data_IF_190834042684
#
_entry.id   IF_190834042684
#
_cell.length_a   1.000
_cell.length_b   1.000
_cell.length_c   1.000
_cell.angle_alpha   90.00
_cell.angle_beta   90.00
_cell.angle_gamma   90.00
#
_symmetry.space_group_name_H-M   'P 1'
#
loop_
_entity.id
_entity.type
_entity.pdbx_description
1 polymer ?
#
# COMPACT_ATOMS: atom_id res chain seq x y z
N UNK A 1 -27.85 6.45 6.23
CA UNK A 1 -27.53 5.78 7.44
C UNK A 1 -26.22 6.12 8.08
N UNK A 2 -26.04 6.17 9.39
CA UNK A 2 -24.81 6.17 9.86
C UNK A 2 -23.95 4.76 9.89
N UNK A 3 -22.60 4.61 8.91
CA UNK A 3 -22.11 3.69 9.06
C UNK A 3 -20.50 3.78 10.17
N UNK A 4 -20.28 2.44 10.72
CA UNK A 4 -18.64 2.26 11.08
C UNK A 4 -17.92 1.80 10.90
N UNK A 5 -16.34 2.17 10.90
CA UNK A 5 -15.81 1.35 10.12
C UNK A 5 -14.92 0.96 11.18
N UNK A 6 -14.31 0.13 10.62
CA UNK A 6 -13.08 -0.69 11.71
C UNK A 6 -11.52 -0.72 10.31
N UNK A 7 -10.37 -0.37 10.97
CA UNK A 7 -9.81 -0.47 10.15
C UNK A 7 -8.63 -1.65 11.15
N UNK A 8 -8.11 -2.77 10.29
CA UNK A 8 -6.88 -2.97 11.00
C UNK A 8 -5.88 -3.39 10.20
N UNK A 9 -4.78 -3.05 10.73
CA UNK A 9 -3.18 -2.82 10.17
C UNK A 9 -2.14 -3.04 11.56
N UNK A 10 -0.79 -2.42 10.90
CA UNK A 10 0.11 -2.43 11.90
C UNK A 10 0.61 -1.03 11.62
N UNK A 11 0.02 -0.17 11.03
CA UNK A 11 0.24 1.22 10.67
C UNK A 11 -0.71 2.55 11.58
N UNK A 12 -0.71 3.35 11.94
CA UNK A 12 -1.66 4.34 12.36
C UNK A 12 -0.95 5.83 11.47
N UNK A 13 -1.04 6.19 10.53
CA UNK A 13 -0.69 7.65 9.41
C UNK A 13 -1.94 8.31 9.11
N UNK A 14 -2.19 9.71 9.70
CA UNK A 14 -3.48 10.18 9.00
C UNK A 14 -3.13 11.47 8.67
N UNK A 15 -1.65 12.05 8.86
CA UNK A 15 -1.12 13.59 8.84
C UNK A 15 -0.11 12.82 7.75
N UNK A 16 -0.12 13.85 6.62
CA UNK A 16 1.11 13.95 5.64
C UNK A 16 2.63 13.98 6.17
N UNK A 17 3.20 14.46 7.23
CA UNK A 17 4.24 14.14 8.07
C UNK A 17 4.23 12.94 8.61
N UNK A 18 3.22 11.67 8.75
CA UNK A 18 3.12 10.81 8.77
C UNK A 18 3.47 9.47 8.37
N UNK A 19 3.60 10.36 6.96
CA UNK A 19 3.62 9.11 5.86
C UNK A 19 5.48 8.70 6.04
N UNK A 20 5.68 7.66 6.05
CA UNK A 20 6.67 6.65 6.22
C UNK A 20 6.91 5.62 5.18
N UNK A 21 7.21 6.21 3.69
CA UNK A 21 7.45 5.39 2.89
C UNK A 21 6.22 4.67 1.90
N UNK A 22 6.12 4.30 1.16
CA UNK A 22 4.91 4.08 0.09
C UNK A 22 3.68 3.58 0.77
N UNK A 23 3.65 3.24 1.48
CA UNK A 23 2.34 1.99 2.26
C UNK A 23 1.88 3.89 3.18
N UNK A 24 2.37 4.27 3.57
CA UNK A 24 1.43 5.55 4.36
C UNK A 24 1.18 6.12 3.48
N UNK A 25 1.63 6.56 2.08
CA UNK A 25 0.26 6.94 1.54
C UNK A 25 -1.35 6.66 1.24
N UNK A 26 -1.05 5.54 0.85
CA UNK A 26 -2.42 4.46 1.01
C UNK A 26 -3.26 5.51 2.36
N UNK A 27 -2.64 4.55 3.31
CA UNK A 27 -3.61 5.55 4.35
C UNK A 27 -3.99 7.16 4.48
N UNK A 28 -2.88 7.93 4.50
CA UNK A 28 -3.36 9.38 4.46
C UNK A 28 -4.34 9.41 3.53
N UNK A 29 -4.07 8.98 2.07
CA UNK A 29 -5.06 9.35 0.92
C UNK A 29 -6.16 8.57 1.34
N UNK A 30 -6.15 7.23 0.95
CA UNK A 30 -7.57 6.60 0.62
C UNK A 30 -8.14 6.39 2.35
N UNK A 31 -7.24 6.15 3.22
CA UNK A 31 -8.31 5.58 4.43
C UNK A 31 -7.83 6.74 5.27
N UNK A 32 -7.18 8.45 5.22
CA UNK A 32 -7.87 9.32 5.36
C UNK A 32 -8.78 9.81 5.13
N UNK A 33 -9.31 10.14 3.50
CA UNK A 33 -10.42 10.69 2.52
C UNK A 33 -11.51 9.74 3.05
N UNK A 34 -11.41 8.47 3.29
CA UNK A 34 -12.70 7.84 3.99
C UNK A 34 -13.47 8.07 5.45
N UNK A 35 -12.60 7.96 6.02
CA UNK A 35 -12.53 8.46 7.72
C UNK A 35 -13.25 10.03 7.61
N UNK A 36 -12.45 10.70 7.03
CA UNK A 36 -12.90 12.39 6.94
C UNK A 36 -14.59 12.87 6.08
N UNK A 37 -14.62 11.87 5.24
CA UNK A 37 -16.08 11.73 4.32
C UNK A 37 -17.22 10.84 4.91
N UNK A 38 -16.94 9.81 6.34
CA UNK A 38 -17.76 8.98 6.82
C UNK A 38 -17.80 10.36 7.92
N UNK A 39 -16.82 11.02 8.91
CA UNK A 39 -17.39 11.99 9.66
C UNK A 39 -18.17 12.58 9.42
N UNK A 40 -18.01 13.90 8.17
CA UNK A 40 -18.28 14.98 7.78
C UNK A 40 -20.00 14.54 7.18
N UNK A 41 -20.59 12.90 6.51
CA UNK A 41 -21.48 12.66 6.30
C UNK A 41 -22.33 12.24 7.09
N UNK A 42 -21.79 11.98 8.38
CA UNK A 42 -22.43 11.02 9.52
C UNK A 42 -21.69 11.46 10.71
N UNK A 43 -21.94 12.39 11.50
CA UNK A 43 -21.72 12.91 13.17
C UNK A 43 -21.54 11.50 14.10
N UNK A 44 -22.67 10.77 13.86
CA UNK A 44 -23.09 9.65 14.81
C UNK A 44 -21.84 8.36 14.13
N UNK A 45 -21.38 8.14 13.04
CA UNK A 45 -20.00 7.41 12.91
C UNK A 45 -19.45 7.15 13.75
N UNK A 46 -18.56 6.01 13.97
CA UNK A 46 -17.33 5.61 14.56
C UNK A 46 -16.57 5.24 14.13
N UNK A 47 -15.51 5.31 13.87
CA UNK A 47 -13.91 5.22 13.87
C UNK A 47 -13.07 4.11 14.28
N UNK A 48 -12.79 2.75 14.15
CA UNK A 48 -12.23 1.86 15.31
C UNK A 48 -10.95 1.55 14.31
N UNK A 49 -9.81 2.02 14.73
CA UNK A 49 -8.62 2.04 13.89
C UNK A 49 -7.77 1.66 14.88
N UNK A 50 -7.34 -0.44 14.76
CA UNK A 50 -6.96 -1.25 15.49
C UNK A 50 -5.42 -1.44 14.67
N UNK A 51 -4.59 -1.27 15.34
CA UNK A 51 -2.67 -1.32 15.15
C UNK A 51 -2.63 -2.42 16.31
N UNK A 52 -1.78 -3.34 15.55
CA UNK A 52 -1.61 -4.76 16.22
C UNK A 52 0.01 -4.30 16.50
N UNK A 53 1.00 -3.63 15.74
CA UNK A 53 2.27 -3.30 16.20
C UNK A 53 2.58 -2.44 17.42
N UNK A 54 1.15 -1.87 18.32
CA UNK A 54 1.37 -0.89 19.29
C UNK A 54 -0.50 -1.58 20.19
N UNK A 55 -0.69 -2.68 19.94
CA UNK A 55 -1.52 -3.38 20.60
C UNK A 55 -3.32 -2.33 20.95
N UNK A 56 -3.22 -1.64 19.90
CA UNK A 56 -3.90 -0.26 20.17
C UNK A 56 -5.37 -0.34 19.45
N UNK A 57 -6.13 -0.34 19.74
CA UNK A 57 -7.86 0.57 19.40
C UNK A 57 -7.60 1.89 19.85
N UNK A 58 -7.87 2.92 18.47
CA UNK A 58 -8.25 3.97 18.35
C UNK A 58 -9.61 4.39 18.13
N UNK A 59 -10.55 4.93 18.98
CA UNK A 59 -12.02 5.08 18.61
C UNK A 59 -11.92 6.60 18.53
N UNK A 60 -12.48 6.85 17.31
CA UNK A 60 -12.62 8.55 16.34
C UNK A 60 -14.05 8.41 16.47
N UNK A 61 -13.94 9.98 16.72
CA UNK A 61 -15.74 10.27 16.01
C UNK A 61 -15.69 11.52 16.09
N UNK A 62 -16.29 12.44 15.60
CA UNK A 62 -16.46 13.85 15.61
C UNK A 62 -15.92 14.72 16.56
N UNK A 63 -15.79 14.02 17.92
CA UNK A 63 -15.69 14.81 19.40
C UNK A 63 -15.37 14.46 19.66
N UNK A 64 -14.59 13.38 19.88
CA UNK A 64 -13.68 12.26 20.48
C UNK A 64 -12.49 11.66 19.80
N UNK A 65 -11.36 11.14 20.62
CA UNK A 65 -10.90 10.89 20.05
C UNK A 65 -9.83 9.44 21.47
N UNK A 66 -10.47 8.37 21.16
CA UNK A 66 -9.69 7.26 22.59
C UNK A 66 -8.74 6.38 22.05
N UNK A 67 -8.06 6.12 22.84
CA UNK A 67 -6.94 4.91 22.69
C UNK A 67 -7.08 3.86 23.73
N UNK A 68 -7.82 2.63 23.72
CA UNK A 68 -7.72 1.41 24.58
C UNK A 68 -6.83 -0.04 24.09
N UNK A 69 -5.72 0.08 25.14
CA UNK A 69 -4.54 -1.11 24.75
C UNK A 69 -5.55 -2.33 25.13
N UNK A 70 -5.37 -3.18 24.08
CA UNK A 70 -6.04 -4.46 24.41
C UNK A 70 -5.56 -5.22 22.94
N UNK A 71 -5.67 -6.87 22.94
CA UNK A 71 -5.21 -7.45 21.16
C UNK A 71 -6.21 -7.03 20.44
N UNK A 72 -6.41 -8.11 18.94
CA UNK A 72 -6.90 -7.75 18.00
C UNK A 72 -8.37 -8.29 18.22
N UNK A 73 -8.23 -9.59 18.79
CA UNK A 73 -9.62 -10.26 19.19
C UNK A 73 -11.08 -9.45 19.70
N UNK A 74 -10.10 -8.84 20.88
CA UNK A 74 -10.53 -7.85 21.99
C UNK A 74 -11.16 -6.25 21.04
N UNK A 75 -10.43 -6.09 20.44
CA UNK A 75 -10.67 -4.89 19.46
C UNK A 75 -11.79 -4.74 18.23
N UNK A 76 -11.93 -6.43 17.87
CA UNK A 76 -13.12 -6.60 16.80
C UNK A 76 -14.21 -6.89 17.56
N UNK A 77 -14.10 -7.60 18.49
CA UNK A 77 -15.15 -7.20 19.84
C UNK A 77 -15.97 -6.41 20.40
N UNK A 78 -14.94 -5.57 20.65
CA UNK A 78 -15.61 -3.92 21.17
C UNK A 78 -16.21 -3.19 20.27
N UNK A 79 -15.76 -3.08 18.74
CA UNK A 79 -16.31 -2.63 17.82
C UNK A 79 -17.47 -3.05 17.17
N UNK A 80 -17.32 -4.48 17.02
CA UNK A 80 -19.28 -5.48 16.96
C UNK A 80 -20.29 -5.18 17.65
N UNK A 81 -19.56 -4.97 19.46
CA UNK A 81 -20.74 -4.57 20.12
C UNK A 81 -21.12 -3.10 20.49
N UNK A 82 -20.02 -2.28 20.48
CA UNK A 82 -20.18 -0.89 20.07
C UNK A 82 -21.48 -0.58 19.08
N UNK A 83 -20.91 -0.79 17.81
CA UNK A 83 -22.21 -1.20 16.63
C UNK A 83 -23.54 -1.35 16.85
N UNK A 84 -23.85 -2.95 17.14
CA UNK A 84 -24.60 -3.49 17.51
C UNK A 84 -25.43 -2.45 18.46
N UNK A 85 -24.98 -1.66 19.78
CA UNK A 85 -25.57 -1.62 20.60
C UNK A 85 -26.65 -0.46 20.09
N UNK A 86 -25.75 0.00 18.52
CA UNK A 86 -26.54 1.13 18.03
C UNK A 86 -27.24 0.54 17.15
N UNK A 87 -27.53 -0.67 16.42
CA UNK A 87 -28.39 -0.70 15.41
C UNK A 87 -28.09 -0.47 14.23
N UNK A 88 -26.10 0.25 14.25
CA UNK A 88 -25.81 0.17 13.20
C UNK A 88 -24.74 -0.74 12.43
N UNK A 89 -24.63 -0.71 10.61
CA UNK A 89 -23.70 -1.23 9.85
C UNK A 89 -22.68 -1.10 10.28
N UNK A 90 -21.47 -2.42 10.19
CA UNK A 90 -20.07 -1.98 10.20
C UNK A 90 -19.09 -2.41 8.83
N UNK A 91 -18.74 -1.79 8.32
CA UNK A 91 -17.76 -2.08 7.19
C UNK A 91 -16.14 -2.31 7.98
N UNK A 92 -15.84 -3.29 8.05
CA UNK A 92 -14.29 -3.97 8.23
C UNK A 92 -13.39 -3.98 7.03
N UNK A 93 -12.28 -2.85 7.19
CA UNK A 93 -10.89 -2.87 6.56
C UNK A 93 -10.35 -3.45 6.86
N UNK A 94 -9.99 -4.54 6.38
CA UNK A 94 -8.12 -5.20 6.39
C UNK A 94 -7.22 -4.83 5.77
N UNK A 95 -5.97 -4.08 6.04
CA UNK A 95 -5.17 -3.86 4.95
C UNK A 95 -4.11 -4.78 4.91
N UNK A 96 -4.37 -5.61 4.54
CA UNK A 96 -3.10 -6.88 4.04
C UNK A 96 -2.16 -6.91 3.06
N UNK A 97 -1.19 -7.26 3.46
CA UNK A 97 -0.79 -7.91 4.63
C UNK A 97 -0.26 -7.85 5.76
N UNK A 98 -1.06 -6.14 6.11
CA UNK A 98 -0.10 -5.11 6.91
C UNK A 98 -1.27 -5.55 8.81
N UNK A 99 -2.14 -5.80 8.07
CA UNK A 99 -3.06 -6.10 9.18
C UNK A 99 -2.57 -7.83 9.95
N UNK A 100 -1.98 -9.04 8.98
CA UNK A 100 -1.34 -9.95 10.00
C UNK A 100 -0.51 -9.32 10.53
N UNK A 101 -0.40 -10.31 12.24
CA UNK A 101 0.52 -9.89 12.81
C UNK A 101 1.59 -10.95 13.04
N UNK A 102 2.35 -10.79 14.01
CA UNK A 102 3.77 -12.08 14.12
C UNK A 102 2.99 -13.17 14.44
N UNK A 103 3.77 -14.31 14.25
CA UNK A 103 3.46 -15.76 14.27
C UNK A 103 2.60 -15.88 15.85
N UNK A 104 3.82 -15.41 16.69
CA UNK A 104 2.84 -15.80 18.29
C UNK A 104 1.68 -15.10 18.29
N UNK A 105 1.17 -14.07 17.40
CA UNK A 105 -0.27 -13.30 17.90
C UNK A 105 -1.38 -13.73 16.52
N UNK A 106 -1.18 -14.72 15.44
CA UNK A 106 -1.50 -14.99 14.73
C UNK A 106 -3.18 -15.59 14.96
N UNK A 107 -2.93 -16.38 16.03
CA UNK A 107 -4.26 -16.72 16.61
C UNK A 107 -4.99 -15.55 17.04
N UNK A 108 -5.20 -14.58 17.19
CA UNK A 108 -6.06 -13.32 17.57
C UNK A 108 -6.41 -13.01 16.26
N UNK A 109 -5.73 -13.02 15.08
CA UNK A 109 -6.28 -12.53 13.46
C UNK A 109 -7.33 -13.59 13.35
N UNK A 110 -6.42 -14.71 13.40
CA UNK A 110 -7.59 -16.18 12.34
C UNK A 110 -9.04 -16.13 13.34
N UNK A 111 -8.90 -15.79 14.55
CA UNK A 111 -10.12 -15.76 15.93
C UNK A 111 -10.87 -14.60 15.20
N UNK A 112 -10.01 -13.40 14.65
CA UNK A 112 -10.98 -12.37 14.05
C UNK A 112 -11.61 -12.88 13.31
N UNK A 113 -10.70 -13.15 11.81
CA UNK A 113 -11.21 -13.52 11.07
C UNK A 113 -12.85 -14.05 10.89
N UNK A 114 -12.61 -15.10 11.66
CA UNK A 114 -13.29 -16.00 12.11
C UNK A 114 -15.45 -15.82 12.41
N UNK A 115 -14.97 -14.59 13.61
CA UNK A 115 -15.75 -13.81 14.61
C UNK A 115 -16.48 -13.04 13.12
N UNK A 116 -15.80 -12.21 12.46
CA UNK A 116 -16.24 -11.31 11.68
C UNK A 116 -17.00 -11.92 10.42
N UNK A 117 -16.82 -13.27 9.98
CA UNK A 117 -17.27 -14.27 9.17
C UNK A 117 -18.86 -14.63 9.83
N UNK A 118 -18.59 -14.79 10.80
CA UNK A 118 -19.97 -14.81 11.54
C UNK A 118 -20.79 -13.89 11.85
N UNK A 119 -20.37 -13.00 12.15
CA UNK A 119 -21.23 -11.13 11.98
C UNK A 119 -21.51 -10.88 10.24
N UNK A 120 -20.60 -11.28 9.72
CA UNK A 120 -21.13 -11.34 8.08
C UNK A 120 -22.34 -11.72 7.67
N UNK A 121 -22.81 -12.82 8.46
CA UNK A 121 -23.91 -13.63 7.73
C UNK A 121 -25.01 -13.09 7.71
N UNK A 122 -25.23 -11.96 9.07
CA UNK A 122 -26.51 -10.79 9.49
C UNK A 122 -26.48 -9.75 8.48
N UNK A 123 -25.53 -9.92 7.57
CA UNK A 123 -25.65 -8.80 6.39
C UNK A 123 -25.34 -6.96 7.24
N UNK A 124 -24.94 -7.22 8.67
CA UNK A 124 -24.69 -5.70 9.03
C UNK A 124 -23.02 -5.65 9.16
N UNK A 125 -22.62 -6.81 8.80
CA UNK A 125 -21.30 -6.74 8.82
C UNK A 125 -20.34 -6.58 7.26
N UNK A 126 -20.01 -5.87 6.70
CA UNK A 126 -19.40 -6.08 5.96
C UNK A 126 -17.75 -5.86 5.48
N UNK A 127 -17.06 -6.60 4.85
CA UNK A 127 -15.52 -7.25 5.12
C UNK A 127 -14.62 -6.91 4.13
N UNK A 128 -13.95 -6.19 3.87
CA UNK A 128 -13.37 -5.26 2.72
C UNK A 128 -12.05 -5.70 2.88
N UNK A 129 -10.86 -6.01 2.52
CA UNK A 129 -9.42 -6.77 2.28
C UNK A 129 -9.11 -5.59 1.07
N UNK A 130 -8.03 -5.34 1.58
CA UNK A 130 -7.03 -4.05 0.71
C UNK A 130 -5.86 -5.15 0.68
N UNK A 131 -5.64 -5.45 -0.35
CA UNK A 131 -4.78 -6.46 -0.71
C UNK A 131 -3.78 -5.84 -1.96
N UNK A 132 -2.89 -4.72 -1.20
CA UNK A 132 -2.16 -3.69 -1.70
C UNK A 132 -0.35 -3.95 -2.01
N UNK A 133 -0.25 -5.12 -1.29
CA UNK A 133 1.22 -5.49 -1.41
C UNK A 133 1.42 -6.89 -0.82
N UNK A 134 1.10 -8.01 -1.75
CA UNK A 134 0.94 -9.50 -1.55
C UNK A 134 1.95 -10.04 -0.90
N UNK A 135 2.36 -11.05 -0.09
CA UNK A 135 3.60 -10.99 0.71
C UNK A 135 4.50 -11.93 0.32
N UNK A 136 3.93 -13.04 -0.73
CA UNK A 136 4.87 -13.71 -1.57
C UNK A 136 5.67 -12.72 -2.90
N UNK A 137 4.12 -12.63 -3.61
CA UNK A 137 4.90 -11.31 -4.85
C UNK A 137 5.76 -10.66 -4.47
N UNK A 138 5.53 -10.20 -3.08
CA UNK A 138 6.59 -8.82 -2.48
C UNK A 138 8.22 -9.50 -2.09
N UNK A 139 8.12 -10.59 -1.15
CA UNK A 139 9.17 -11.42 -1.06
C UNK A 139 9.91 -11.75 -2.73
N UNK A 140 9.55 -12.06 -3.67
CA UNK A 140 10.21 -12.72 -5.16
C UNK A 140 10.34 -11.29 -5.53
N UNK A 141 10.30 -10.36 -5.08
CA UNK A 141 10.43 -8.78 -6.05
C UNK A 141 11.24 -8.34 -4.78
N UNK A 142 11.48 -7.78 -3.98
CA UNK A 142 12.42 -7.66 -3.12
C UNK A 142 13.86 -8.24 -2.05
N UNK A 143 13.54 -10.02 -2.74
CA UNK A 143 14.67 -10.38 -1.79
C UNK A 143 15.36 -11.00 -2.87
N UNK A 144 16.57 -10.79 -3.01
CA UNK A 144 17.86 -11.60 -4.20
C UNK A 144 17.81 -13.26 -3.70
N UNK A 145 16.93 -13.72 -2.42
CA UNK A 145 17.16 -15.06 -2.55
C UNK A 145 15.57 -15.40 -2.74
N UNK A 146 15.30 -16.35 -3.49
CA UNK A 146 13.74 -16.95 -3.54
C UNK A 146 13.53 -17.55 -1.36
N UNK A 147 11.96 -17.05 -1.61
CA UNK A 147 11.18 -17.41 -0.61
C UNK A 147 11.32 -19.06 -0.22
N UNK A 148 11.45 -19.11 0.73
CA UNK A 148 11.96 -20.14 1.36
C UNK A 148 10.02 -21.38 1.03
N UNK A 149 10.12 -22.53 0.67
CA UNK A 149 8.89 -23.37 0.33
C UNK A 149 7.74 -23.24 1.86
N UNK A 150 8.39 -23.59 2.95
CA UNK A 150 6.90 -23.12 4.37
C UNK A 150 6.99 -21.44 3.72
N UNK A 151 7.47 -20.49 3.96
CA UNK A 151 7.01 -19.47 4.22
C UNK A 151 6.41 -18.84 2.77
N UNK A 152 6.01 -19.65 1.65
CA UNK A 152 5.28 -19.39 0.37
C UNK A 152 3.68 -20.64 0.68
N UNK A 153 4.12 -21.44 1.45
CA UNK A 153 3.05 -22.30 2.12
C UNK A 153 2.04 -21.58 2.71
N UNK A 154 2.83 -21.02 3.77
CA UNK A 154 2.43 -19.95 5.21
C UNK A 154 1.38 -18.94 4.29
N UNK A 155 2.10 -18.25 3.82
CA UNK A 155 1.74 -16.94 3.02
C UNK A 155 0.43 -17.42 2.18
N UNK A 156 0.29 -18.18 1.36
CA UNK A 156 -0.57 -18.43 0.45
C UNK A 156 -1.87 -19.47 1.37
N UNK A 157 -1.58 -20.24 2.22
CA UNK A 157 -3.07 -20.29 3.15
C UNK A 157 -3.33 -18.86 3.78
N UNK A 158 -2.67 -17.94 4.26
CA UNK A 158 -3.55 -17.00 5.27
C UNK A 158 -4.08 -15.68 3.83
N UNK A 159 -3.71 -15.39 2.56
CA UNK A 159 -4.36 -15.00 1.70
C UNK A 159 -5.59 -16.00 1.45
N UNK A 160 -5.66 -17.12 0.83
CA UNK A 160 -6.71 -17.96 0.70
C UNK A 160 -7.83 -17.82 1.84
N UNK A 161 -7.38 -17.61 3.06
CA UNK A 161 -8.49 -17.41 4.06
C UNK A 161 -8.91 -16.08 3.92
N UNK A 162 -8.03 -15.62 4.00
CA UNK A 162 -8.14 -13.84 4.33
C UNK A 162 -8.99 -13.26 2.83
N UNK A 163 -8.92 -13.94 1.95
CA UNK A 163 -9.68 -13.23 1.03
C UNK A 163 -10.57 -13.95 0.32
N UNK A 164 -11.03 -15.15 0.64
CA UNK A 164 -11.97 -16.00 0.32
C UNK A 164 -13.36 -15.68 1.75
N UNK A 165 -12.81 -14.71 2.79
CA UNK A 165 -13.86 -14.71 4.05
C UNK A 165 -14.19 -13.14 3.69
N UNK A 166 -13.48 -12.48 2.95
CA UNK A 166 -13.84 -10.83 2.29
C UNK A 166 -15.37 -10.84 1.83
N UNK A 167 -15.80 -9.66 1.92
CA UNK A 167 -17.11 -9.59 0.99
C UNK A 167 -16.16 -8.73 -0.40
N UNK A 168 -15.57 -8.11 -0.29
CA UNK A 168 -14.80 -7.32 -1.38
C UNK A 168 -13.53 -7.23 -1.46
N UNK A 169 -12.63 -7.22 -2.29
CA UNK A 169 -10.80 -7.41 -2.37
C UNK A 169 -10.77 -5.85 -2.95
N UNK A 170 -10.10 -4.98 -2.34
CA UNK A 170 -9.46 -3.82 -3.20
C UNK A 170 -8.01 -4.20 -3.54
N UNK A 171 -7.49 -3.74 -4.83
CA UNK A 171 -5.94 -4.34 -5.46
C UNK A 171 -5.88 -2.94 -6.11
N UNK A 172 -4.58 -2.80 -6.37
CA UNK A 172 -4.01 -1.82 -6.88
C UNK A 172 -4.47 -1.47 -8.41
N UNK A 173 -4.24 -2.49 -9.22
CA UNK A 173 -4.69 -2.58 -10.66
C UNK A 173 -5.41 -3.39 -11.11
N UNK A 174 -5.91 -3.40 -12.23
CA UNK A 174 -6.30 -4.47 -13.35
C UNK A 174 -5.43 -5.79 -13.55
N UNK A 175 -3.96 -5.63 -13.48
CA UNK A 175 -3.35 -6.78 -13.42
C UNK A 175 -3.12 -7.52 -12.50
N UNK A 176 -3.64 -6.64 -10.78
CA UNK A 176 -3.66 -7.65 -9.59
C UNK A 176 -4.98 -8.33 -9.22
N UNK A 177 -6.20 -7.68 -9.90
CA UNK A 177 -7.22 -8.14 -10.33
C UNK A 177 -7.33 -9.63 -10.70
N UNK A 178 -6.65 -10.11 -11.96
CA UNK A 178 -6.51 -11.10 -12.69
C UNK A 178 -5.87 -11.48 -12.29
N UNK A 179 -4.16 -11.45 -11.76
CA UNK A 179 -3.59 -12.25 -11.45
C UNK A 179 -4.42 -12.79 -9.99
N UNK A 180 -5.00 -12.17 -8.67
CA UNK A 180 -5.72 -12.44 -7.68
C UNK A 180 -6.92 -13.36 -8.07
N UNK A 181 -7.36 -13.50 -8.36
CA UNK A 181 -9.10 -13.82 -9.52
C UNK A 181 -8.20 -15.19 -9.49
N UNK A 182 -7.00 -15.32 -10.86
CA UNK A 182 -6.50 -16.37 -10.92
C UNK A 182 -6.05 -17.25 -9.85
N UNK A 183 -4.85 -17.35 -9.71
CA UNK A 183 -4.15 -17.74 -8.24
C UNK A 183 -4.80 -17.80 -7.43
N UNK A 184 -6.04 -17.53 -6.53
CA UNK A 184 -6.90 -17.92 -5.40
C UNK A 184 -8.34 -18.24 -6.31
N UNK A 185 -8.77 -18.70 -7.18
CA UNK A 185 -9.80 -18.88 -7.62
C UNK A 185 -11.22 -17.68 -7.38
N UNK A 186 -11.16 -16.47 -6.97
CA UNK A 186 -11.86 -16.19 -6.64
C UNK A 186 -12.72 -15.26 -8.18
N UNK A 187 -13.97 -14.97 -7.71
CA UNK A 187 -14.71 -13.88 -8.92
C UNK A 187 -14.30 -12.48 -9.09
N UNK A 188 -13.72 -12.23 -10.21
CA UNK A 188 -13.57 -11.10 -10.71
C UNK A 188 -14.30 -10.01 -9.95
N UNK A 189 -15.66 -9.79 -9.98
CA UNK A 189 -16.73 -8.84 -9.70
C UNK A 189 -16.70 -9.02 -8.10
N UNK A 190 -16.42 -9.92 -7.45
CA UNK A 190 -15.68 -9.55 -5.65
C UNK A 190 -14.51 -8.96 -5.78
N UNK A 191 -13.38 -8.35 -6.89
CA UNK A 191 -12.44 -7.63 -6.63
C UNK A 191 -12.71 -5.87 -7.31
N UNK A 192 -12.26 -5.08 -6.58
CA UNK A 192 -12.52 -3.50 -7.15
C UNK A 192 -10.84 -3.62 -7.41
N UNK A 193 -10.50 -2.42 -8.34
CA UNK A 193 -9.46 -2.15 -8.51
C UNK A 193 -9.53 -0.57 -7.73
N UNK A 194 -8.52 -0.50 -7.04
CA UNK A 194 -8.54 1.16 -6.15
C UNK A 194 -6.66 1.46 -6.17
N UNK A 195 -6.62 1.93 -6.89
CA UNK A 195 -4.91 2.85 -7.35
C UNK A 195 -4.66 3.34 -6.13
N UNK A 196 -3.36 3.69 -5.81
CA UNK A 196 -2.88 4.40 -4.88
C UNK A 196 -2.88 5.77 -5.09
N UNK A 197 -3.32 7.47 -4.28
CA UNK A 197 -3.59 7.92 -4.62
C UNK A 197 -2.30 8.79 -4.41
N UNK A 198 -2.12 10.00 -5.25
CA UNK A 198 -0.98 10.99 -4.72
C UNK A 198 -1.05 12.21 -3.99
N UNK A 199 -0.57 12.54 -3.40
CA UNK A 199 -0.51 13.35 -2.59
C UNK A 199 -0.11 15.07 -3.25
N UNK A 200 -0.75 14.82 -4.36
CA UNK A 200 -0.29 16.25 -5.47
C UNK A 200 -0.83 17.29 -4.88
N UNK A 201 -1.36 17.65 -4.00
CA UNK A 201 -2.05 18.96 -3.58
C UNK A 201 -0.68 19.61 -2.53
N UNK A 202 -0.02 18.88 -2.14
CA UNK A 202 1.11 19.09 -1.08
C UNK A 202 2.27 19.20 -2.00
N UNK A 203 2.75 18.91 -3.13
CA UNK A 203 3.45 18.95 -4.34
C UNK A 203 3.56 20.57 -4.66
N UNK A 204 4.39 21.21 -4.35
CA UNK A 204 4.10 22.62 -5.44
C UNK A 204 4.60 22.63 -6.80
N UNK A 205 4.62 23.35 -7.51
CA UNK A 205 4.37 23.66 -8.88
C UNK A 205 6.44 24.31 -8.93
N UNK A 206 7.18 23.94 -9.58
CA UNK A 206 8.40 24.56 -9.71
C UNK A 206 8.67 24.52 -11.16
N UNK A 207 8.68 25.39 -11.85
CA UNK A 207 9.28 25.53 -13.18
C UNK A 207 10.55 24.64 -13.81
N UNK A 208 11.03 24.17 -14.65
CA UNK A 208 12.29 23.55 -14.68
C UNK A 208 13.47 24.64 -14.88
N UNK A 209 14.35 23.90 -14.37
CA UNK A 209 15.23 25.16 -14.14
C UNK A 209 16.34 25.21 -15.66
N UNK A 210 16.63 26.71 -15.78
CA UNK A 210 17.57 27.27 -17.11
C UNK A 210 18.81 27.35 -16.99
N UNK A 211 19.11 26.95 -15.94
CA UNK A 211 20.80 27.26 -15.72
C UNK A 211 21.45 26.31 -14.85
N UNK A 212 22.65 25.65 -15.11
CA UNK A 212 23.27 24.65 -13.83
C UNK A 212 22.95 23.41 -14.34
N UNK A 213 23.62 22.43 -13.33
CA UNK A 213 23.90 20.90 -13.67
C UNK A 213 22.14 20.75 -13.74
N UNK A 214 22.41 19.41 -14.39
CA UNK A 214 20.78 18.83 -14.75
C UNK A 214 20.66 18.11 -14.02
N UNK A 215 19.49 17.69 -12.68
CA UNK A 215 19.09 16.73 -11.55
C UNK A 215 18.49 16.29 -12.19
N UNK A 216 19.04 14.83 -11.85
CA UNK A 216 18.20 13.75 -12.06
C UNK A 216 18.13 12.99 -10.76
N UNK A 217 16.58 12.97 -10.19
CA UNK A 217 16.05 12.40 -8.87
C UNK A 217 15.82 10.59 -9.02
N UNK A 218 16.26 9.95 -8.02
CA UNK A 218 15.78 8.20 -7.62
C UNK A 218 14.86 8.45 -6.47
N UNK A 219 13.82 8.38 -6.47
CA UNK A 219 12.88 8.26 -5.32
C UNK A 219 12.65 6.47 -4.28
N UNK A 220 13.31 6.24 -4.07
CA UNK A 220 13.44 5.15 -3.56
C UNK A 220 14.33 4.33 -2.97
N UNK A 221 14.68 3.19 -2.10
CA UNK A 221 15.56 2.30 -1.40
C UNK A 221 16.33 1.79 -2.56
N UNK A 222 17.80 2.32 -2.56
CA UNK A 222 18.73 1.82 -3.90
C UNK A 222 18.98 0.73 -3.29
N UNK A 223 18.50 -0.27 -3.99
CA UNK A 223 18.08 -1.94 -4.11
C UNK A 223 18.52 -2.22 -5.61
N UNK A 224 19.22 -3.63 -5.38
CA UNK A 224 19.74 -4.30 -6.91
C UNK A 224 18.65 -4.96 -7.94
N UNK A 225 17.69 -5.52 -7.05
CA UNK A 225 16.11 -5.26 -7.44
C UNK A 225 15.54 -4.28 -8.45
N UNK A 226 15.77 -2.98 -8.34
CA UNK A 226 15.53 -1.34 -8.83
C UNK A 226 16.20 -1.09 -9.89
N UNK A 227 17.31 -2.17 -10.28
CA UNK A 227 17.99 -1.76 -11.24
C UNK A 227 18.99 -0.15 -10.83
N UNK A 228 19.05 0.17 -9.72
CA UNK A 228 19.78 1.71 -9.42
C UNK A 228 21.03 1.72 -10.44
N UNK A 229 21.75 0.04 -10.21
CA UNK A 229 22.74 0.41 -10.81
C UNK A 229 23.12 0.75 -12.56
N UNK A 230 22.11 0.67 -13.10
CA UNK A 230 21.98 0.75 -14.68
C UNK A 230 21.75 1.93 -14.87
N UNK A 231 20.75 2.66 -13.67
CA UNK A 231 20.79 4.19 -13.66
C UNK A 231 22.03 4.95 -13.59
N UNK A 232 22.43 4.75 -12.33
CA UNK A 232 23.64 4.73 -11.81
C UNK A 232 25.16 5.04 -12.95
N UNK A 233 25.20 3.95 -13.94
CA UNK A 233 26.08 3.51 -14.93
C UNK A 233 25.72 4.70 -16.06
N UNK A 234 24.28 4.37 -16.67
CA UNK A 234 23.86 5.11 -17.90
C UNK A 234 24.01 6.68 -17.23
N UNK A 235 24.25 7.25 -16.12
CA UNK A 235 24.60 8.69 -15.90
C UNK A 235 25.84 8.79 -15.62
N UNK A 236 27.13 7.93 -15.24
CA UNK A 236 28.07 7.78 -15.24
C UNK A 236 28.76 7.66 -16.94
N UNK A 237 28.24 7.15 -17.50
CA UNK A 237 28.54 7.59 -19.26
C UNK A 237 27.68 8.67 -20.05
N UNK A 238 26.97 9.68 -19.31
CA UNK A 238 26.39 10.57 -19.36
C UNK A 238 27.85 11.77 -19.33
N UNK A 239 28.20 11.95 -18.03
CA UNK A 239 29.21 12.44 -17.56
C UNK A 239 30.18 12.55 -18.10
N UNK A 240 31.21 11.04 -18.43
CA UNK A 240 32.18 11.06 -19.34
C UNK A 240 31.78 11.49 -20.65
N UNK A 241 31.05 11.46 -20.96
CA UNK A 241 30.45 12.68 -22.52
C UNK A 241 30.71 14.68 -22.33
N UNK A 242 30.89 14.55 -20.97
CA UNK A 242 31.03 16.06 -20.70
C UNK A 242 29.47 16.69 -20.41
N UNK A 243 28.57 15.61 -20.15
CA UNK A 243 26.92 16.26 -19.44
C UNK A 243 27.25 16.41 -17.91
N UNK A 244 26.86 17.78 -17.62
CA UNK A 244 26.94 18.12 -16.37
C UNK A 244 25.82 17.94 -15.63
N UNK A 245 25.37 16.59 -14.81
CA UNK A 245 24.25 15.57 -14.36
C UNK A 245 24.95 15.74 -12.63
N UNK A 246 23.79 15.80 -12.01
CA UNK A 246 23.72 15.30 -10.62
C UNK A 246 22.42 14.82 -10.42
N UNK A 247 23.14 13.49 -9.90
CA UNK A 247 22.13 12.02 -9.50
C UNK A 247 21.85 12.40 -7.84
N UNK A 248 20.67 12.76 -7.27
CA UNK A 248 20.08 12.26 -6.20
C UNK A 248 19.33 11.42 -6.26
N UNK A 249 19.77 10.29 -5.05
CA UNK A 249 19.22 9.44 -4.53
C UNK A 249 18.24 9.82 -3.20
N UNK A 250 16.64 9.24 -3.09
CA UNK A 250 16.17 10.00 -2.00
C UNK A 250 15.97 8.72 -1.24
N UNK A 251 16.38 8.05 -0.10
CA UNK A 251 16.19 6.81 -0.03
C UNK A 251 17.09 6.21 1.15
N UNK A 252 17.01 4.66 1.77
CA UNK A 252 18.16 3.84 2.62
C UNK A 252 19.26 3.64 1.37
N UNK A 253 20.37 3.38 1.91
CA UNK A 253 21.33 2.84 1.27
C UNK A 253 21.93 1.49 1.87
N UNK A 254 21.70 0.39 0.39
CA UNK A 254 22.09 -0.78 0.96
C UNK A 254 22.58 -1.38 -0.51
N UNK A 255 23.45 -0.30 -0.79
CA UNK A 255 24.60 -0.66 -2.50
C UNK A 255 25.38 0.24 -2.00
N UNK A 256 27.02 -0.31 -2.85
CA UNK A 256 27.91 0.82 -2.68
C UNK A 256 28.01 1.99 -3.54
N UNK A 257 27.60 2.84 -3.25
CA UNK A 257 27.08 4.07 -4.10
C UNK A 257 27.92 4.94 -4.59
N UNK A 258 28.94 4.99 -5.87
CA UNK A 258 30.12 6.05 -6.07
C UNK A 258 29.87 7.17 -5.16
N UNK A 259 31.00 8.38 -5.06
CA UNK A 259 31.17 9.46 -3.97
C UNK A 259 30.41 10.44 -4.77
N UNK A 260 30.38 10.71 -6.16
CA UNK A 260 30.02 11.89 -7.16
C UNK A 260 27.87 11.74 -6.80
N UNK A 261 27.57 10.35 -6.15
CA UNK A 261 26.34 10.35 -6.21
C UNK A 261 25.67 10.89 -4.78
N UNK A 262 24.87 12.06 -5.03
CA UNK A 262 23.53 12.66 -3.97
C UNK A 262 22.63 11.13 -3.09
N UNK A 263 23.62 11.01 -1.87
CA UNK A 263 22.16 9.97 -1.29
C UNK A 263 21.82 10.60 -0.08
N UNK A 264 20.63 10.24 0.42
CA UNK A 264 19.74 11.08 1.77
C UNK A 264 18.79 10.43 1.91
N UNK A 265 18.17 10.05 3.39
CA UNK A 265 16.97 10.14 3.68
C UNK A 265 16.08 11.09 4.25
N UNK A 266 14.79 11.42 3.78
CA UNK A 266 14.75 12.49 3.84
C UNK A 266 12.81 12.57 4.32
N UNK A 267 12.76 13.58 5.33
CA UNK A 267 11.33 13.35 5.68
C UNK A 267 10.31 13.60 4.48
N UNK A 268 8.77 13.65 5.10
CA UNK A 268 8.21 13.56 3.48
C UNK A 268 8.29 15.35 3.13
N UNK A 269 7.72 15.93 4.04
CA UNK A 269 8.11 17.57 3.64
C UNK A 269 9.62 18.20 3.29
N UNK A 270 10.38 17.59 3.74
CA UNK A 270 11.51 17.83 3.41
C UNK A 270 12.22 17.18 1.95
N UNK A 271 11.84 15.95 1.85
CA UNK A 271 11.90 15.68 0.58
C UNK A 271 10.89 15.86 -0.90
N UNK A 272 9.58 16.66 -0.49
CA UNK A 272 9.10 17.53 -1.21
C UNK A 272 9.71 18.65 -1.87
N UNK A 273 10.05 19.79 -0.49
CA UNK A 273 10.59 20.99 -0.72
C UNK A 273 12.02 21.38 -1.13
N UNK A 274 12.69 19.96 -1.23
CA UNK A 274 14.23 20.29 -1.47
C UNK A 274 14.47 19.40 -2.49
N UNK A 275 14.23 18.42 -2.43
CA UNK A 275 14.48 17.20 -3.60
C UNK A 275 13.63 16.96 -4.36
N UNK A 276 12.44 16.85 -4.37
CA UNK A 276 11.29 16.39 -5.81
C UNK A 276 11.33 18.12 -6.39
N UNK A 277 11.12 19.12 -5.94
CA UNK A 277 10.82 20.77 -6.60
C UNK A 277 12.21 21.17 -6.85
N UNK A 278 13.47 20.50 -6.42
CA UNK A 278 14.97 21.30 -7.29
C UNK A 278 15.35 19.66 -8.23
N UNK A 279 14.59 18.94 -8.73
CA UNK A 279 14.89 17.73 -9.53
C UNK A 279 14.34 18.08 -10.88
N UNK A 280 15.30 17.73 -11.72
CA UNK A 280 14.10 18.12 -13.36
C UNK A 280 13.99 16.66 -13.99
N UNK A 281 14.34 15.70 -12.86
CA UNK A 281 14.00 14.72 -14.17
C UNK A 281 13.73 13.42 -12.72
N UNK A 282 12.62 12.94 -12.24
CA UNK A 282 12.50 11.16 -11.68
C UNK A 282 12.29 10.26 -12.06
N UNK A 283 13.62 9.49 -12.35
CA UNK A 283 13.99 7.94 -12.78
C UNK A 283 13.79 7.43 -12.17
N UNK A 284 12.49 6.06 -12.78
CA UNK A 284 12.33 4.64 -11.92
C UNK A 284 12.91 3.99 -12.82
N UNK A 285 14.10 3.59 -13.00
CA UNK A 285 14.24 1.82 -13.66
C UNK A 285 13.78 1.15 -13.04
N UNK A 286 12.65 0.33 -13.38
CA UNK A 286 12.25 -0.96 -12.56
C UNK A 286 12.40 -1.93 -13.82
N UNK A 287 13.43 -2.99 -13.55
CA UNK A 287 13.76 -4.08 -14.41
C UNK A 287 12.23 -4.18 -15.22
N UNK A 288 12.12 -5.23 -16.22
CA UNK A 288 11.32 -5.44 -16.97
C UNK A 288 10.63 -6.80 -15.69
N UNK A 289 9.82 -6.46 -15.04
CA UNK A 289 9.63 -8.00 -14.34
C UNK A 289 8.69 -9.33 -15.02
N UNK A 290 9.24 -10.08 -15.14
CA UNK A 290 8.28 -11.60 -15.50
C UNK A 290 7.32 -11.11 -15.45
N UNK A 291 6.64 -11.32 -14.09
CA UNK A 291 5.49 -11.07 -13.47
C UNK A 291 4.30 -10.36 -14.17
N UNK A 292 4.97 -8.99 -14.18
CA UNK A 292 4.68 -7.88 -15.27
C UNK A 292 4.35 -8.23 -16.64
N UNK A 293 5.38 -8.52 -17.01
CA UNK A 293 5.45 -9.29 -18.73
C UNK A 293 4.44 -10.28 -19.15
N UNK A 294 4.32 -11.24 -18.35
CA UNK A 294 3.63 -12.40 -18.23
C UNK A 294 2.37 -12.39 -18.55
N UNK A 295 1.89 -11.36 -17.70
CA UNK A 295 0.19 -11.29 -17.34
C UNK A 295 -0.39 -10.04 -18.06
N UNK A 296 0.50 -9.20 -18.81
CA UNK A 296 0.00 -8.06 -19.56
C UNK A 296 0.27 -8.97 -20.84
N UNK A 297 0.23 -10.08 -21.63
CA UNK A 297 0.30 -10.71 -22.83
C UNK A 297 -0.54 -11.35 -22.78
N UNK A 298 -1.16 -11.65 -21.53
CA UNK A 298 -2.24 -12.59 -21.68
C UNK A 298 -3.59 -11.81 -21.90
N UNK A 299 -3.38 -10.28 -21.51
CA UNK A 299 -4.54 -8.98 -21.80
C UNK A 299 -4.35 -8.83 -23.24
N UNK A 300 -3.43 -8.97 -23.82
CA UNK A 300 -3.36 -8.22 -24.41
C UNK A 300 -3.79 -9.86 -26.40
N UNK A 301 -3.63 -10.62 -25.73
CA UNK A 301 -3.49 -11.57 -27.05
C UNK A 301 -5.40 -11.98 -26.89
N UNK A 302 -6.23 -11.15 -26.44
CA UNK A 302 -7.51 -10.69 -26.80
C UNK A 302 -8.08 -9.67 -27.36
N UNK A 303 -7.21 -8.73 -27.19
CA UNK A 303 -7.19 -7.68 -27.82
C UNK A 303 -6.45 -7.05 -29.07
N UNK A 304 -6.20 -7.98 -29.92
CA UNK A 304 -5.02 -7.48 -30.87
C UNK A 304 -5.74 -8.21 -31.90
N UNK A 305 -7.24 -9.00 -32.54
CA UNK A 305 -8.02 -8.40 -33.41
C UNK A 305 -9.04 -7.95 -33.76
N UNK A 306 -8.72 -6.83 -34.01
CA UNK A 306 -9.67 -5.84 -35.18
C UNK A 306 -9.09 -4.36 -35.04
N UNK A 307 -7.82 -4.37 -35.75
CA UNK A 307 -7.84 -2.68 -36.48
C UNK A 307 -7.10 -3.55 -37.87
N UNK A 308 -7.70 -4.16 -38.73
CA UNK A 308 -8.65 -3.04 -39.75
C UNK A 308 -7.65 -2.87 -40.72
N UNK A 309 -7.23 -3.53 -41.75
CA UNK A 309 -6.63 -3.62 -43.20
C UNK A 309 -7.79 -2.45 -43.76
N UNK A 310 -7.32 -1.11 -44.30
CA UNK A 310 -7.19 -0.90 -45.85
C UNK A 310 -6.49 -2.37 -46.86
#
# INVERSE_FOLDING_TARGET
>A
MPINLIILTSYFAIKPRDVKGGISYRYVGLYGSLIKSLLTYSRHSKIFWYSHKDKSLRVITSDEFRILRLGMLKAVLVAAVSTFKTGRNMIVLIAYPYAVPKVEELHEYLLSLFILKILSLSCRVKIIVDNFDPPIEGAYTFSEKHPSVPFIIYFRTLDLMTLRLASLIMVLSDFWRYYIAKIYHLRTGKILVCPNGALIRFIPYNPPKLKGPFTVLYAGSALKVKDIDNLINAIASLKEKGLLINLHIAGSQKLGIPSWVNIGSYDWPTFVNTLLTASDICVIPYPPSRMAFYHSLQQNSLTIWRLGSP
#
